data_IF_401771808666
#
_entry.id   IF_401771808666
#
_cell.length_a   1.000
_cell.length_b   1.000
_cell.length_c   1.000
_cell.angle_alpha   90.00
_cell.angle_beta   90.00
_cell.angle_gamma   90.00
#
_symmetry.space_group_name_H-M   'P 1'
#
loop_
_entity.id
_entity.type
_entity.pdbx_description
1 polymer ?
#
# COMPACT_ATOMS: atom_id res chain seq x y z
N UNK A 1 11.36 -5.16 -7.84
CA UNK A 1 11.12 -6.94 -8.13
C UNK A 1 11.61 -7.49 -9.52
N UNK A 2 12.44 -7.53 -10.32
CA UNK A 2 13.54 -8.32 -11.20
C UNK A 2 14.73 -7.78 -10.31
N UNK A 3 15.00 -6.48 -9.54
CA UNK A 3 15.74 -5.87 -8.49
C UNK A 3 16.30 -6.74 -7.55
N UNK A 4 15.13 -7.62 -6.91
CA UNK A 4 14.67 -8.60 -5.78
C UNK A 4 15.03 -9.52 -6.45
N UNK A 5 14.82 -10.10 -7.78
CA UNK A 5 14.89 -11.61 -8.24
C UNK A 5 13.62 -12.10 -8.15
N UNK A 6 12.13 -11.51 -8.11
CA UNK A 6 11.16 -12.25 -7.82
C UNK A 6 10.59 -12.78 -9.03
N UNK A 7 10.29 -14.29 -8.90
CA UNK A 7 9.42 -14.60 -9.95
C UNK A 7 8.25 -13.99 -10.19
N UNK A 8 8.27 -13.39 -10.98
CA UNK A 8 6.75 -12.70 -11.78
C UNK A 8 5.88 -13.41 -12.07
N UNK A 9 5.96 -14.63 -12.31
CA UNK A 9 5.06 -15.74 -12.62
C UNK A 9 4.12 -16.38 -11.22
N UNK A 10 4.74 -16.14 -10.34
CA UNK A 10 3.77 -16.53 -9.11
C UNK A 10 3.26 -15.31 -8.46
N UNK A 11 2.99 -13.85 -9.17
CA UNK A 11 2.65 -12.80 -8.21
C UNK A 11 1.86 -12.21 -9.82
N UNK A 12 0.64 -11.58 -8.61
CA UNK A 12 -0.34 -11.07 -9.10
C UNK A 12 -0.30 -9.07 -9.17
N UNK A 13 -0.19 -8.37 -9.79
CA UNK A 13 -0.53 -7.36 -9.46
C UNK A 13 -1.74 -6.54 -9.74
N UNK A 14 -2.95 -6.27 -8.75
CA UNK A 14 -4.28 -6.32 -9.56
C UNK A 14 -4.79 -4.65 -8.30
N UNK A 15 -4.84 -3.52 -9.41
CA UNK A 15 -5.39 -2.49 -8.67
C UNK A 15 -7.01 -2.81 -8.29
N UNK A 16 -7.24 -2.22 -6.67
CA UNK A 16 -8.21 -2.43 -6.48
C UNK A 16 -9.14 -1.40 -5.97
N UNK A 17 -10.42 -1.30 -6.56
CA UNK A 17 -11.04 0.31 -6.28
C UNK A 17 -11.79 0.10 -4.25
N UNK A 18 -11.73 1.21 -4.18
CA UNK A 18 -12.48 1.06 -2.35
C UNK A 18 -13.65 1.42 -2.63
N UNK A 19 -14.54 0.28 -2.03
CA UNK A 19 -15.50 0.39 -1.95
C UNK A 19 -16.79 1.05 -1.03
N UNK A 20 -17.76 1.59 -1.59
CA UNK A 20 -18.27 2.29 -0.54
C UNK A 20 -19.56 1.42 0.66
N UNK A 21 -19.42 0.25 0.40
CA UNK A 21 -20.18 -0.72 0.92
C UNK A 21 -19.47 -1.68 1.18
N UNK A 22 -19.01 -1.58 2.31
CA UNK A 22 -17.98 -2.26 3.25
C UNK A 22 -18.79 -4.12 3.35
N UNK A 23 -20.02 -4.05 3.29
CA UNK A 23 -20.86 -5.21 3.27
C UNK A 23 -20.73 -6.03 2.35
N UNK A 24 -20.20 -5.63 1.17
CA UNK A 24 -19.88 -6.33 -0.13
C UNK A 24 -18.98 -6.65 -0.32
N UNK A 25 -17.52 -6.22 0.06
CA UNK A 25 -16.51 -5.80 0.32
C UNK A 25 -15.95 -7.25 0.07
N UNK A 26 -16.02 -8.72 0.55
CA UNK A 26 -15.42 -9.69 0.42
C UNK A 26 -16.12 -10.81 -0.53
N UNK A 27 -17.16 -10.15 -1.26
CA UNK A 27 -17.66 -10.92 -2.10
C UNK A 27 -16.89 -10.44 -2.96
N UNK A 28 -16.92 -9.01 -3.29
CA UNK A 28 -16.47 -8.24 -4.38
C UNK A 28 -14.72 -8.60 -4.53
N UNK A 29 -14.14 -8.74 -3.70
CA UNK A 29 -12.56 -9.53 -3.56
C UNK A 29 -12.49 -10.93 -3.83
N UNK A 30 -14.08 -11.47 -3.53
CA UNK A 30 -13.93 -12.91 -4.21
C UNK A 30 -14.23 -13.38 -5.34
N UNK A 31 -14.90 -11.89 -6.30
CA UNK A 31 -15.16 -12.16 -7.93
C UNK A 31 -13.97 -11.57 -8.84
N UNK A 32 -13.42 -10.14 -8.03
CA UNK A 32 -12.19 -9.62 -8.83
C UNK A 32 -10.37 -10.28 -8.96
N UNK A 33 -10.83 -10.98 -7.91
CA UNK A 33 -9.14 -11.82 -7.91
C UNK A 33 -9.23 -12.97 -7.93
N UNK A 34 -7.98 -13.42 -9.20
CA UNK A 34 -7.84 -14.98 -8.83
C UNK A 34 -8.04 -15.78 -7.47
N UNK A 35 -8.40 -17.04 -7.68
CA UNK A 35 -8.70 -18.02 -6.17
C UNK A 35 -7.76 -17.56 -5.02
N UNK A 36 -7.82 -17.53 -4.06
CA UNK A 36 -7.04 -17.40 -2.85
C UNK A 36 -7.18 -18.06 -1.37
N UNK A 37 -6.51 -18.14 -0.63
CA UNK A 37 -6.76 -19.22 0.29
C UNK A 37 -6.32 -18.38 1.92
N UNK A 38 -5.58 -17.72 1.66
CA UNK A 38 -5.14 -16.98 2.92
C UNK A 38 -4.91 -15.66 2.53
N UNK A 39 -5.48 -14.34 3.57
CA UNK A 39 -4.83 -12.85 3.20
C UNK A 39 -3.94 -12.71 4.31
N UNK A 40 -3.28 -11.70 3.85
CA UNK A 40 -2.17 -11.27 5.04
C UNK A 40 -2.36 -9.31 5.36
N UNK A 41 -2.87 -9.40 6.48
CA UNK A 41 -3.11 -7.22 6.57
C UNK A 41 -2.67 -7.46 8.30
N UNK A 42 -1.83 -5.95 8.09
CA UNK A 42 -1.76 -5.33 9.54
C UNK A 42 -2.87 -4.65 9.97
N UNK A 43 -3.95 -4.76 9.32
CA UNK A 43 -4.87 -3.33 9.64
C UNK A 43 -6.50 -4.10 10.17
N UNK A 44 -6.55 -4.25 11.70
CA UNK A 44 -7.02 -4.74 12.30
C UNK A 44 -9.07 -4.81 12.20
N UNK A 45 -9.29 -3.94 11.53
CA UNK A 45 -10.92 -3.50 10.54
C UNK A 45 -10.84 -4.86 9.77
N UNK A 46 -9.93 -4.86 8.75
CA UNK A 46 -9.80 -5.43 7.48
C UNK A 46 -10.10 -6.95 8.11
N UNK A 47 -8.90 -7.56 9.31
CA UNK A 47 -8.91 -8.57 9.38
C UNK A 47 -10.09 -9.08 9.87
N UNK A 48 -10.76 -8.61 10.96
CA UNK A 48 -12.21 -8.66 11.57
C UNK A 48 -13.11 -9.29 10.22
N UNK A 49 -13.31 -8.32 8.97
CA UNK A 49 -13.85 -8.24 8.17
C UNK A 49 -13.99 -9.35 6.99
N UNK A 50 -12.93 -9.79 7.02
CA UNK A 50 -12.56 -10.98 6.45
C UNK A 50 -12.53 -12.35 6.82
N UNK A 51 -12.45 -12.00 7.76
CA UNK A 51 -12.76 -13.52 9.07
C UNK A 51 -14.08 -13.65 9.06
N UNK A 52 -15.06 -12.64 9.19
CA UNK A 52 -16.33 -12.75 9.62
C UNK A 52 -16.77 -13.53 7.96
N UNK A 53 -16.03 -13.28 6.69
CA UNK A 53 -16.58 -13.74 5.66
C UNK A 53 -16.34 -15.17 5.59
N UNK A 54 -15.21 -15.80 6.79
CA UNK A 54 -14.85 -17.20 6.39
C UNK A 54 -13.24 -16.81 6.14
N UNK A 55 -12.92 -15.96 5.85
CA UNK A 55 -11.85 -16.15 5.17
C UNK A 55 -10.51 -16.01 6.22
N UNK A 56 -9.49 -16.78 6.18
CA UNK A 56 -7.95 -16.96 6.93
C UNK A 56 -7.10 -15.76 6.70
N UNK A 57 -7.39 -15.25 7.59
CA UNK A 57 -6.14 -14.15 7.71
C UNK A 57 -5.45 -13.73 8.32
N UNK A 58 -3.91 -13.64 7.90
CA UNK A 58 -2.88 -13.40 9.12
C UNK A 58 -1.86 -12.35 9.23
N UNK A 59 -1.87 -12.08 10.55
CA UNK A 59 -0.83 -11.08 10.93
C UNK A 59 0.79 -10.76 10.34
N UNK A 60 0.54 -10.05 9.08
CA UNK A 60 2.21 -9.92 8.54
C UNK A 60 3.39 -9.80 9.74
N UNK A 61 4.52 -9.86 9.57
CA UNK A 61 5.71 -9.98 10.31
C UNK A 61 5.72 -8.63 9.89
N UNK A 62 6.31 -7.41 10.24
CA UNK A 62 6.59 -6.35 9.46
C UNK A 62 7.68 -6.29 10.50
N UNK A 63 9.00 -5.66 9.63
CA UNK A 63 10.64 -5.13 9.63
C UNK A 63 10.53 -3.66 10.16
N UNK A 64 10.74 -3.66 11.44
CA UNK A 64 11.67 -1.97 11.33
C UNK A 64 10.30 -1.14 11.26
N UNK A 65 8.99 -1.02 11.82
CA UNK A 65 7.70 -0.45 11.23
C UNK A 65 8.37 1.48 11.74
N UNK A 66 9.40 1.42 12.46
CA UNK A 66 9.19 3.02 12.62
C UNK A 66 10.37 3.58 11.19
N UNK A 67 10.93 2.97 10.88
CA UNK A 67 11.89 3.43 9.56
C UNK A 67 10.73 3.30 8.04
N UNK A 68 10.54 1.93 7.94
CA UNK A 68 10.12 1.47 7.10
C UNK A 68 8.68 1.75 6.48
N UNK A 69 8.14 3.12 6.82
CA UNK A 69 6.50 3.02 7.21
C UNK A 69 6.01 4.51 5.88
N UNK A 70 5.03 4.52 5.38
CA UNK A 70 5.02 5.72 3.80
C UNK A 70 4.93 7.39 4.78
N UNK A 71 4.43 7.08 6.23
CA UNK A 71 4.51 8.61 6.60
C UNK A 71 5.64 9.24 7.33
N UNK A 72 6.41 8.33 7.21
CA UNK A 72 8.03 8.37 7.83
C UNK A 72 8.67 9.27 6.36
N UNK A 73 8.28 8.08 4.76
CA UNK A 73 8.95 8.27 4.38
C UNK A 73 8.47 9.49 3.28
N UNK A 74 7.34 9.79 3.43
CA UNK A 74 6.59 10.72 2.90
C UNK A 74 7.13 12.37 3.79
N UNK A 75 7.74 12.42 5.31
CA UNK A 75 8.06 13.12 5.99
C UNK A 75 9.46 13.46 5.48
N UNK A 76 10.28 12.75 5.53
CA UNK A 76 11.91 12.70 4.84
C UNK A 76 11.84 13.20 3.19
N UNK A 77 10.98 13.69 2.20
CA UNK A 77 10.76 13.92 1.03
C UNK A 77 9.99 15.01 1.04
N UNK A 78 9.13 15.69 1.83
CA UNK A 78 8.74 16.95 2.56
C UNK A 78 9.78 17.39 2.68
N UNK A 79 10.97 17.55 4.26
CA UNK A 79 11.83 18.22 4.73
C UNK A 79 13.00 18.14 3.92
N UNK A 80 13.06 17.53 2.39
CA UNK A 80 14.33 17.21 1.46
C UNK A 80 15.65 16.47 2.41
N UNK A 81 15.04 15.33 3.10
CA UNK A 81 15.83 14.61 4.06
C UNK A 81 16.05 13.70 2.84
N UNK A 82 17.37 12.43 3.42
CA UNK A 82 17.59 11.45 2.52
C UNK A 82 16.20 10.04 2.84
N UNK A 83 15.69 10.38 1.60
CA UNK A 83 14.15 8.78 1.85
C UNK A 83 14.39 7.97 0.43
N UNK A 84 15.73 8.09 -0.05
CA UNK A 84 15.97 7.39 -1.29
C UNK A 84 16.19 5.89 -0.52
N UNK A 85 17.22 5.88 0.63
CA UNK A 85 17.72 4.57 1.42
C UNK A 85 16.40 3.71 2.13
N UNK A 86 15.13 4.50 2.04
CA UNK A 86 14.05 3.38 2.58
C UNK A 86 13.37 3.17 1.31
N UNK A 87 13.55 3.11 0.80
CA UNK A 87 13.03 2.65 -1.09
C UNK A 87 13.89 1.81 -1.79
N UNK A 88 13.32 0.94 -2.30
CA UNK A 88 13.81 0.27 -3.66
C UNK A 88 14.10 1.26 -4.83
N UNK A 89 15.58 0.96 -5.63
CA UNK A 89 16.01 2.28 -6.59
C UNK A 89 14.85 2.40 -7.57
N UNK A 90 14.77 1.45 -7.68
CA UNK A 90 13.05 1.01 -8.97
C UNK A 90 12.32 2.26 -8.46
N UNK A 91 11.66 2.37 -7.02
CA UNK A 91 10.42 2.98 -6.56
C UNK A 91 10.94 4.59 -6.94
N UNK A 92 12.35 4.64 -6.17
CA UNK A 92 12.76 6.12 -6.32
C UNK A 92 12.81 6.71 -7.86
N UNK A 93 13.29 5.80 -8.90
CA UNK A 93 12.92 6.39 -9.57
C UNK A 93 11.60 6.76 -10.45
N UNK A 94 10.72 6.22 -10.08
CA UNK A 94 9.39 6.02 -10.40
C UNK A 94 8.80 7.39 -9.66
N UNK A 95 9.51 7.26 -8.53
CA UNK A 95 9.17 8.82 -7.96
C UNK A 95 8.89 10.19 -8.30
N UNK A 96 10.91 9.80 -9.09
CA UNK A 96 11.14 11.02 -9.87
C UNK A 96 10.58 11.50 -11.12
N UNK A 97 10.34 9.98 -11.76
CA UNK A 97 10.02 10.24 -13.25
C UNK A 97 8.33 10.91 -13.01
N UNK A 98 7.71 10.66 -12.12
CA UNK A 98 6.18 11.33 -12.32
C UNK A 98 6.06 12.58 -11.06
N UNK A 99 7.29 13.07 -10.99
CA UNK A 99 7.21 14.82 -10.56
C UNK A 99 6.93 14.18 -8.91
N UNK A 100 6.80 13.39 -8.58
CA UNK A 100 5.92 12.73 -6.89
C UNK A 100 7.04 13.95 -5.58
N UNK A 101 7.93 14.43 -6.03
CA UNK A 101 8.55 15.23 -4.68
C UNK A 101 7.69 16.34 -4.70
N UNK A 102 7.92 17.23 -6.49
CA UNK A 102 7.16 18.55 -6.35
C UNK A 102 5.53 18.39 -5.39
N UNK A 103 5.08 17.36 -6.29
CA UNK A 103 3.43 16.90 -6.16
C UNK A 103 3.00 16.90 -4.91
N UNK A 104 4.08 16.19 -3.85
CA UNK A 104 4.09 15.83 -2.25
C UNK A 104 4.23 17.36 -1.43
N UNK A 105 4.83 18.05 -1.70
CA UNK A 105 5.25 19.18 -1.33
C UNK A 105 4.35 20.28 -1.56
N UNK A 106 3.49 20.00 -2.48
CA UNK A 106 2.00 21.04 -2.59
C UNK A 106 0.85 20.85 -1.98
N UNK A 107 1.28 19.49 -1.98
CA UNK A 107 -0.23 18.51 -1.06
C UNK A 107 -0.16 19.09 0.30
N UNK A 108 1.12 19.29 0.74
CA UNK A 108 1.28 19.19 2.33
C UNK A 108 0.94 20.75 2.52
N UNK A 109 1.41 21.62 1.74
CA UNK A 109 0.92 22.81 1.97
C UNK A 109 -0.33 23.56 1.33
N UNK A 110 -1.26 22.22 0.78
CA UNK A 110 -2.75 23.04 0.62
C UNK A 110 -3.42 22.62 1.69
N UNK A 111 -4.69 23.19 2.01
CA UNK A 111 -5.38 22.74 2.70
C UNK A 111 -6.88 21.89 2.22
N UNK A 112 -6.50 21.73 1.30
CA UNK A 112 -7.15 20.44 0.64
C UNK A 112 -6.91 19.56 0.69
N UNK A 113 -7.78 18.43 1.27
CA UNK A 113 -7.61 17.15 2.06
C UNK A 113 -8.22 16.25 1.08
N UNK A 114 -7.81 15.46 -0.11
CA UNK A 114 -8.51 14.19 -1.06
C UNK A 114 -8.75 13.12 -0.67
N UNK A 115 -8.81 12.78 0.64
CA UNK A 115 -9.13 11.87 0.81
C UNK A 115 -10.15 11.91 2.18
N UNK A 116 -10.92 13.30 2.36
CA UNK A 116 -12.21 13.64 3.07
C UNK A 116 -12.74 13.87 2.59
N UNK A 117 -13.44 13.14 1.17
CA UNK A 117 -14.27 13.28 0.01
C UNK A 117 -14.93 12.31 0.31
#
# INVERSE_FOLDING_TARGET
MKEANVDLSKCFIIPIENQFNIVTWASYLKSILPQFDQVYSGNEYVSMLLQDAGIKVNKPKFLERKQYNSTNIRNLIIQDKDWQSFVPAAVATVIKKINGINRLKIISKSETKPTEH
#
